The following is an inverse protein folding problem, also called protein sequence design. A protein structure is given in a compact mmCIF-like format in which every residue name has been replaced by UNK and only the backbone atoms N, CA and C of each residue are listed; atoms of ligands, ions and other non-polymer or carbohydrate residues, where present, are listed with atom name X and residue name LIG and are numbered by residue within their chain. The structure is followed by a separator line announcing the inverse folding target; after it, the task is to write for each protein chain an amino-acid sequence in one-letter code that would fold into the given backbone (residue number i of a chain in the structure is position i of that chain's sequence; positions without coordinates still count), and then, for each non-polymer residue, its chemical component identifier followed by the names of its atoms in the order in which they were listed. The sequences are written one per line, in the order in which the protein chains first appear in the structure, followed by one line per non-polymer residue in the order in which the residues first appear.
data_IF_063585882599
#
_entry.id   IF_063585882599
#
_cell.length_a   1.000
_cell.length_b   1.000
_cell.length_c   1.000
_cell.angle_alpha   90.00
_cell.angle_beta   90.00
_cell.angle_gamma   90.00
#
_symmetry.space_group_name_H-M   'P 1'
#
loop_
_entity.id
_entity.type
_entity.pdbx_description
1 polymer ?
#
# COMPACT_ATOMS: atom_id res chain seq x y z
N UNK A 1 -20.83 -1.97 -16.85
CA UNK A 1 -20.01 -0.85 -17.26
C UNK A 1 -19.06 -1.21 -16.12
N UNK A 2 -17.58 -1.41 -16.77
CA UNK A 2 -17.09 -1.96 -16.06
C UNK A 2 -15.69 -0.88 -15.21
N UNK A 3 -15.53 -1.32 -14.04
CA UNK A 3 -14.41 -0.22 -13.11
C UNK A 3 -13.22 -1.10 -13.29
N UNK A 4 -12.18 0.01 -14.18
CA UNK A 4 -10.62 -0.68 -14.14
C UNK A 4 -10.22 -0.89 -12.95
N UNK A 5 -10.12 -0.25 -11.86
CA UNK A 5 -9.48 -0.38 -10.31
C UNK A 5 -9.89 -1.56 -9.61
N UNK A 6 -11.33 -2.17 -10.04
CA UNK A 6 -12.04 -3.22 -8.99
C UNK A 6 -12.32 -4.29 -9.94
N UNK A 7 -11.33 -5.13 -9.57
CA UNK A 7 -11.87 -6.13 -10.35
C UNK A 7 -12.96 -7.27 -9.75
N UNK A 8 -13.77 -6.71 -10.52
CA UNK A 8 -15.48 -7.08 -10.02
C UNK A 8 -15.02 -8.27 -10.73
N UNK A 9 -14.39 -9.41 -10.64
CA UNK A 9 -15.31 -10.84 -11.16
C UNK A 9 -16.28 -11.07 -10.71
N UNK A 10 -17.31 -11.23 -11.39
CA UNK A 10 -18.79 -11.61 -11.07
C UNK A 10 -18.32 -13.39 -10.89
N UNK A 11 -18.11 -13.55 -9.23
CA UNK A 11 -17.58 -14.94 -9.54
C UNK A 11 -18.70 -15.80 -9.54
N UNK A 12 -19.03 -16.49 -10.87
CA UNK A 12 -20.13 -17.60 -11.07
C UNK A 12 -19.22 -18.95 -10.28
N UNK A 13 -19.47 -19.15 -9.70
CA UNK A 13 -19.60 -20.24 -8.47
C UNK A 13 -19.12 -21.65 -9.53
N UNK A 14 -18.01 -22.53 -9.54
CA UNK A 14 -18.17 -23.82 -10.43
C UNK A 14 -18.45 -24.16 -9.52
N UNK A 15 -19.41 -25.67 -10.11
CA UNK A 15 -19.86 -26.73 -9.11
C UNK A 15 -19.10 -27.62 -9.55
N UNK A 16 -18.61 -28.61 -8.67
CA UNK A 16 -17.11 -29.79 -8.04
C UNK A 16 -17.65 -30.37 -9.36
N UNK A 17 -15.85 -31.20 -10.34
CA UNK A 17 -16.24 -32.08 -11.14
C UNK A 17 -15.69 -32.20 -12.20
N UNK A 18 -14.46 -32.94 -12.34
CA UNK A 18 -13.85 -34.06 -12.29
C UNK A 18 -12.76 -34.48 -12.60
N UNK A 19 -11.95 -35.14 -11.74
CA UNK A 19 -10.17 -35.47 -12.29
C UNK A 19 -10.31 -35.99 -13.81
N UNK A 20 -8.67 -35.68 -14.05
CA UNK A 20 -8.40 -35.96 -15.10
C UNK A 20 -6.93 -35.68 -15.47
N UNK A 21 -6.37 -36.81 -14.88
CA UNK A 21 -4.55 -37.11 -15.47
C UNK A 21 -4.58 -37.81 -17.45
N UNK A 22 -3.59 -36.72 -17.53
CA UNK A 22 -2.48 -37.17 -18.71
C UNK A 22 -1.34 -36.79 -18.52
N UNK A 23 -0.65 -38.32 -18.81
CA UNK A 23 0.54 -38.47 -18.91
C UNK A 23 0.98 -38.50 -20.47
N UNK A 24 1.52 -37.44 -21.18
CA UNK A 24 2.25 -37.86 -22.24
C UNK A 24 3.10 -37.44 -22.47
N UNK A 25 4.58 -37.99 -22.79
CA UNK A 25 5.98 -38.23 -23.20
C UNK A 25 5.71 -37.86 -24.97
N UNK A 26 7.43 -37.23 -24.64
CA UNK A 26 7.78 -37.03 -26.76
C UNK A 26 9.04 -36.23 -26.71
N UNK A 27 9.82 -37.45 -26.50
CA UNK A 27 11.48 -37.70 -26.75
C UNK A 27 11.50 -36.75 -28.03
N UNK A 28 12.48 -36.22 -28.49
CA UNK A 28 13.24 -35.79 -30.01
C UNK A 28 14.78 -34.92 -29.81
N UNK A 29 15.74 -35.65 -30.71
CA UNK A 29 17.14 -35.45 -30.48
C UNK A 29 17.67 -34.38 -31.26
N UNK A 30 18.70 -34.13 -31.41
CA UNK A 30 20.02 -33.24 -31.78
C UNK A 30 19.58 -31.65 -32.02
N UNK A 31 20.60 -31.28 -31.77
CA UNK A 31 22.69 -30.86 -31.33
C UNK A 31 23.17 -29.56 -31.33
N UNK A 32 24.48 -30.30 -30.69
CA UNK A 32 25.97 -29.46 -30.40
C UNK A 32 25.60 -28.37 -29.30
N UNK A 33 26.82 -28.83 -28.64
CA UNK A 33 27.73 -27.81 -27.93
C UNK A 33 27.86 -26.44 -27.83
N UNK A 34 27.63 -25.73 -26.18
CA UNK A 34 28.91 -25.55 -26.13
C UNK A 34 28.72 -25.92 -23.93
N UNK A 35 29.61 -26.30 -23.81
CA UNK A 35 29.85 -26.75 -22.26
C UNK A 35 30.61 -25.48 -21.38
N UNK A 36 30.33 -24.29 -20.90
CA UNK A 36 30.73 -23.69 -20.09
C UNK A 36 30.60 -24.82 -18.35
N UNK A 37 31.50 -25.42 -18.00
CA UNK A 37 31.63 -26.08 -16.42
C UNK A 37 30.57 -24.75 -15.77
N UNK A 38 29.94 -25.69 -15.02
CA UNK A 38 28.88 -25.68 -14.06
C UNK A 38 29.37 -25.41 -12.95
N UNK A 39 29.98 -24.44 -12.84
CA UNK A 39 29.90 -23.55 -11.30
C UNK A 39 28.20 -23.77 -10.91
N UNK A 40 27.89 -24.73 -10.55
CA UNK A 40 26.48 -24.90 -9.37
C UNK A 40 27.28 -24.02 -8.19
N UNK A 41 27.00 -22.44 -8.33
CA UNK A 41 26.54 -21.97 -7.11
C UNK A 41 25.35 -22.22 -6.68
N UNK A 42 25.57 -23.52 -6.03
CA UNK A 42 24.31 -23.83 -4.97
C UNK A 42 24.04 -22.19 -4.14
N UNK A 43 23.32 -21.11 -4.54
CA UNK A 43 22.82 -20.43 -3.85
C UNK A 43 22.82 -20.79 -2.35
N UNK A 44 23.54 -20.66 -1.49
CA UNK A 44 23.30 -20.74 0.14
C UNK A 44 21.65 -20.75 0.26
N UNK A 45 21.00 -22.42 0.98
CA UNK A 45 19.32 -22.11 1.27
C UNK A 45 19.45 -20.86 1.47
N UNK A 46 18.42 -20.05 0.94
CA UNK A 46 17.79 -18.94 1.23
C UNK A 46 17.46 -18.79 2.88
N UNK A 47 18.40 -18.32 3.65
CA UNK A 47 17.66 -17.91 5.05
C UNK A 47 17.35 -16.77 5.31
N UNK A 48 16.08 -17.47 5.17
CA UNK A 48 14.79 -16.34 6.08
C UNK A 48 15.14 -15.62 6.71
N UNK A 49 15.55 -13.67 6.15
CA UNK A 49 16.17 -13.17 7.42
C UNK A 49 14.96 -12.50 7.66
N UNK A 50 14.76 -11.43 8.61
CA UNK A 50 13.46 -10.87 9.40
C UNK A 50 13.48 -9.88 8.21
N UNK A 51 14.27 -8.68 7.25
CA UNK A 51 13.92 -8.47 6.48
C UNK A 51 12.82 -9.30 5.46
N UNK A 52 13.15 -10.66 4.96
CA UNK A 52 12.63 -11.54 4.25
C UNK A 52 11.24 -11.60 4.78
N UNK A 53 11.05 -11.84 6.03
CA UNK A 53 9.33 -11.93 6.70
C UNK A 53 9.11 -10.15 6.42
N UNK A 54 9.92 -9.45 6.75
CA UNK A 54 9.42 -8.15 6.25
C UNK A 54 8.40 -7.57 5.42
N UNK A 55 8.45 -8.76 4.34
CA UNK A 55 7.44 -8.06 2.45
C UNK A 55 6.60 -9.51 2.41
N UNK A 56 6.58 -10.59 3.58
CA UNK A 56 5.72 -11.10 3.33
C UNK A 56 4.62 -11.02 4.65
N UNK A 57 3.66 -10.02 4.41
CA UNK A 57 2.71 -9.60 5.06
C UNK A 57 1.77 -11.07 6.20
N UNK A 58 1.79 -11.16 6.59
CA UNK A 58 0.52 -12.53 7.31
C UNK A 58 -0.92 -11.83 7.21
N UNK A 59 -2.37 -12.80 7.18
CA UNK A 59 -3.59 -12.84 7.90
C UNK A 59 -4.01 -11.99 8.99
N UNK A 60 -2.78 -12.65 9.60
CA UNK A 60 -3.15 -12.15 11.50
C UNK A 60 -2.43 -11.07 11.49
N UNK A 61 -1.60 -10.25 10.66
CA UNK A 61 -0.92 -8.84 10.97
C UNK A 61 -2.32 -8.35 10.88
N UNK A 62 -2.46 -8.03 9.22
CA UNK A 62 -3.66 -7.52 9.07
C UNK A 62 -4.97 -7.48 9.61
N UNK A 63 -5.14 -8.70 10.52
CA UNK A 63 -6.79 -8.69 10.97
C UNK A 63 -6.48 -8.00 12.34
N UNK A 64 -5.00 -8.17 12.96
CA UNK A 64 -5.10 -6.82 14.23
C UNK A 64 -4.82 -5.70 14.32
N UNK A 65 -4.52 -4.81 12.81
CA UNK A 65 -4.52 -3.45 12.48
C UNK A 65 -5.46 -3.27 12.32
N UNK A 66 -6.55 -3.93 11.40
CA UNK A 66 -7.93 -4.02 11.50
C UNK A 66 -8.56 -3.74 12.91
N UNK A 67 -8.50 -4.81 13.89
CA UNK A 67 -8.92 -4.66 15.16
C UNK A 67 -8.84 -3.23 16.05
N UNK A 68 -7.74 -2.81 16.02
CA UNK A 68 -6.91 -1.76 16.63
C UNK A 68 -7.94 -0.98 15.81
N UNK A 69 -7.92 -0.11 14.76
CA UNK A 69 -8.68 0.40 13.84
C UNK A 69 -9.79 0.77 14.16
N UNK A 70 -10.46 -0.65 14.23
CA UNK A 70 -12.18 -0.31 14.46
C UNK A 70 -11.98 0.13 16.03
N UNK A 71 -11.49 -0.15 16.66
CA UNK A 71 -11.77 0.39 18.61
C UNK A 71 -11.01 1.80 18.83
N UNK A 72 -10.94 2.70 17.33
CA UNK A 72 -10.46 4.09 17.57
C UNK A 72 -12.09 4.78 18.46
N UNK A 73 -11.23 5.33 19.29
CA UNK A 73 -12.16 6.98 19.79
C UNK A 73 -13.36 7.10 19.10
N UNK A 74 -12.95 7.66 17.77
CA UNK A 74 -14.15 8.01 16.78
C UNK A 74 -14.82 6.98 15.78
N UNK A 75 -14.59 5.62 16.38
CA UNK A 75 -15.67 4.89 15.75
C UNK A 75 -16.31 4.55 17.28
N UNK A 76 -15.53 3.79 17.97
CA UNK A 76 -16.42 3.71 19.41
C UNK A 76 -17.25 4.66 20.32
N UNK A 77 -17.04 5.69 20.24
CA UNK A 77 -17.79 6.40 20.56
C UNK A 77 -18.99 6.97 19.94
N UNK A 78 -19.14 6.69 18.63
CA UNK A 78 -20.53 6.56 17.97
C UNK A 78 -20.97 5.46 17.66
N UNK A 79 -22.45 5.53 18.41
CA UNK A 79 -23.06 4.18 18.70
C UNK A 79 -23.13 3.91 16.71
N UNK A 80 -23.70 4.58 15.96
CA UNK A 80 -24.07 3.83 14.79
C UNK A 80 -22.82 3.67 13.88
N UNK A 81 -21.58 4.61 14.27
CA UNK A 81 -20.36 4.01 13.87
C UNK A 81 -20.08 2.40 14.17
N UNK A 82 -20.16 2.16 15.74
CA UNK A 82 -19.88 0.87 16.11
C UNK A 82 -21.16 -0.05 15.26
N UNK A 83 -22.01 -0.01 15.36
CA UNK A 83 -23.21 -0.75 15.02
C UNK A 83 -22.87 -1.37 13.75
N UNK A 84 -22.77 -0.27 12.67
CA UNK A 84 -21.69 -0.69 11.36
C UNK A 84 -20.77 -1.45 11.32
N UNK A 85 -19.82 -0.92 12.33
CA UNK A 85 -18.52 -1.70 12.27
C UNK A 85 -18.57 -3.18 12.90
N UNK A 86 -19.69 -3.33 13.19
CA UNK A 86 -19.98 -4.75 13.81
C UNK A 86 -20.71 -6.16 12.87
N UNK A 87 -20.94 -5.07 11.55
CA UNK A 87 -21.30 -5.84 10.48
C UNK A 87 -20.67 -5.96 9.36
N UNK A 88 -19.21 -5.37 9.38
CA UNK A 88 -18.38 -5.13 8.76
C UNK A 88 -17.16 -6.41 8.27
N UNK A 89 -16.70 -7.19 7.86
CA UNK A 89 -16.03 -7.82 7.23
C UNK A 89 -14.80 -7.72 6.53
N UNK A 90 -13.81 -7.56 7.23
CA UNK A 90 -12.46 -7.71 6.95
C UNK A 90 -12.15 -8.43 6.13
N UNK A 91 -10.97 -8.24 5.00
CA UNK A 91 -10.76 -9.37 4.57
C UNK A 91 -8.77 -8.91 3.50
N UNK A 92 -7.79 -9.18 4.05
CA UNK A 92 -6.56 -9.44 3.37
C UNK A 92 -6.61 -10.66 2.80
N UNK A 93 -6.29 -10.34 1.56
CA UNK A 93 -5.55 -11.06 0.06
C UNK A 93 -4.19 -11.41 -0.13
N UNK A 94 -3.90 -12.20 0.63
CA UNK A 94 -2.47 -12.38 0.56
C UNK A 94 -1.80 -12.95 -0.42
N UNK A 95 -2.92 -13.43 -1.40
CA UNK A 95 -2.60 -13.83 -2.18
C UNK A 95 -2.59 -12.76 -4.11
N UNK A 96 -3.17 -11.85 -4.10
CA UNK A 96 -3.52 -11.26 -5.25
C UNK A 96 -2.67 -9.84 -4.58
N UNK A 97 -1.88 -10.37 -5.76
CA UNK A 97 -0.32 -9.34 -6.07
C UNK A 97 -1.02 -7.82 -6.72
N UNK A 98 -2.16 -7.69 -6.92
CA UNK A 98 -2.99 -6.11 -6.93
C UNK A 98 -2.39 -5.03 -5.93
N UNK A 99 -1.93 -3.76 -6.70
CA UNK A 99 -1.74 -2.96 -5.40
C UNK A 99 -3.63 -2.13 -5.82
N UNK A 100 -3.31 -2.59 -4.25
CA UNK A 100 -4.88 -1.32 -3.81
C UNK A 100 -5.92 -2.03 -2.54
N UNK A 101 -6.71 -1.74 -2.66
CA UNK A 101 -7.72 -1.67 -1.08
C UNK A 101 -9.11 -1.03 -1.84
N UNK A 102 -9.99 -1.59 -1.23
CA UNK A 102 -11.37 -1.21 -1.48
C UNK A 102 -12.54 -1.69 -0.72
N UNK A 103 -13.55 -0.74 -0.20
CA UNK A 103 -15.04 -0.90 0.36
C UNK A 103 -15.88 -1.31 -0.66
N UNK A 104 -16.40 -2.91 -0.56
CA UNK A 104 -17.53 -3.24 -1.30
C UNK A 104 -18.35 -2.27 -1.37
N UNK A 105 -19.00 -2.14 -2.54
CA UNK A 105 -20.39 -1.83 -3.11
C UNK A 105 -21.71 -2.62 -2.25
N UNK A 106 -22.62 -2.25 -1.14
CA UNK A 106 -23.28 -2.67 -0.52
C UNK A 106 -24.90 -2.71 -1.08
N UNK A 107 -25.15 -3.46 -1.96
CA UNK A 107 -26.76 -3.28 -2.35
C UNK A 107 -27.53 -4.60 -0.84
N UNK A 108 -27.08 -5.60 -0.80
CA UNK A 108 -27.59 -6.92 -0.06
C UNK A 108 -26.40 -7.10 0.32
N UNK A 109 -26.11 -7.53 1.49
CA UNK A 109 -25.47 -8.67 2.53
C UNK A 109 -24.44 -8.09 3.45
N UNK A 110 -23.05 -8.65 3.66
CA UNK A 110 -22.62 -7.40 4.98
C UNK A 110 -21.68 -6.68 3.70
N UNK A 111 -20.94 -5.44 4.76
CA UNK A 111 -20.42 -4.41 4.15
C UNK A 111 -18.72 -5.16 4.41
N UNK A 112 -18.14 -4.93 3.24
CA UNK A 112 -16.77 -5.94 3.23
C UNK A 112 -15.86 -4.55 2.60
N UNK A 113 -14.83 -4.94 3.26
CA UNK A 113 -13.48 -4.50 2.90
C UNK A 113 -12.25 -4.81 2.63
N UNK A 114 -11.52 -4.88 1.08
CA UNK A 114 -10.61 -5.59 1.12
C UNK A 114 -9.16 -5.28 0.97
N UNK A 115 -7.88 -5.89 1.03
CA UNK A 115 -6.74 -5.06 1.06
C UNK A 115 -5.93 -6.02 0.26
N UNK A 116 -5.46 -5.81 -0.83
CA UNK A 116 -4.68 -6.59 -1.48
C UNK A 116 -3.02 -6.51 -1.16
N UNK A 117 -2.38 -8.02 -1.20
CA UNK A 117 -1.02 -7.92 -0.81
C UNK A 117 -0.26 -7.09 -1.72
N UNK A 118 -0.07 -6.50 -2.97
CA UNK A 118 0.59 -6.07 -3.80
C UNK A 118 0.70 -4.36 -3.28
N UNK A 119 -0.94 -3.61 -2.09
CA UNK A 119 -0.35 -2.40 -1.62
C UNK A 119 0.28 -2.51 -0.15
N UNK A 120 0.17 -3.75 -0.06
CA UNK A 120 0.63 -4.21 1.46
C UNK A 120 2.38 -4.37 1.21
N UNK A 121 2.95 -4.92 0.42
CA UNK A 121 3.76 -5.00 -0.15
C UNK A 121 5.18 -3.72 -0.87
N UNK A 122 4.05 -3.24 -1.57
CA UNK A 122 4.70 -1.54 -1.39
C UNK A 122 5.06 -0.95 -0.70
N UNK A 123 3.73 -0.79 0.66
CA UNK A 123 4.04 0.15 1.70
C UNK A 123 4.88 -0.24 2.43
N UNK A 124 5.27 -1.33 2.42
CA UNK A 124 6.58 -2.17 3.81
C UNK A 124 8.40 -1.86 2.92
N UNK A 125 8.22 -1.93 1.05
CA UNK A 125 9.30 -1.23 0.23
C UNK A 125 9.59 0.43 0.87
N UNK A 126 8.31 0.82 0.95
CA UNK A 126 8.28 3.14 0.85
C UNK A 126 8.82 2.74 2.53
N UNK A 127 8.26 1.82 3.22
CA UNK A 127 8.57 1.88 5.25
C UNK A 127 10.06 1.91 5.19
N UNK A 128 10.67 0.95 4.21
CA UNK A 128 12.27 0.45 4.46
C UNK A 128 13.02 1.21 3.73
N UNK A 129 12.77 1.85 2.76
CA UNK A 129 13.19 3.29 2.22
C UNK A 129 13.54 4.87 3.19
N UNK A 130 12.30 4.55 3.61
CA UNK A 130 12.20 5.50 4.57
C UNK A 130 12.77 5.62 5.86
N UNK A 131 12.61 3.93 6.06
CA UNK A 131 13.76 3.98 7.63
C UNK A 131 15.00 3.29 7.13
N UNK A 132 15.66 3.71 6.39
CA UNK A 132 17.42 3.69 6.15
C UNK A 132 17.74 5.13 5.98
N UNK A 133 16.74 6.25 5.81
CA UNK A 133 17.11 7.56 5.73
C UNK A 133 16.98 7.81 7.42
N UNK A 134 16.28 7.25 8.20
CA UNK A 134 15.93 7.57 9.72
C UNK A 134 17.02 8.09 10.51
N UNK A 135 16.88 8.96 10.95
CA UNK A 135 18.17 9.46 11.91
C UNK A 135 18.26 8.62 13.08
N UNK A 136 19.46 8.27 13.23
CA UNK A 136 19.91 7.15 14.06
C UNK A 136 19.35 8.27 15.72
N UNK A 137 19.08 7.31 16.63
CA UNK A 137 18.84 8.00 17.94
C UNK A 137 19.98 8.98 18.68
N UNK A 138 20.92 8.66 18.32
CA UNK A 138 22.10 9.45 18.65
C UNK A 138 22.54 11.12 18.31
N UNK A 139 21.20 11.86 18.13
CA UNK A 139 21.43 13.27 17.99
C UNK A 139 21.94 14.00 17.12
N UNK A 140 22.69 13.32 15.95
CA UNK A 140 23.52 14.31 15.11
C UNK A 140 22.79 14.89 13.70
N UNK A 141 22.68 16.55 14.05
CA UNK A 141 22.05 17.33 12.79
C UNK A 141 22.38 16.99 11.89
N UNK A 142 23.81 16.43 11.08
CA UNK A 142 23.85 16.85 10.04
C UNK A 142 23.04 15.07 8.69
N UNK A 143 21.70 15.52 8.37
CA UNK A 143 21.01 14.66 7.58
C UNK A 143 20.73 15.29 6.22
N UNK A 144 21.95 14.28 5.47
CA UNK A 144 21.34 14.75 4.51
C UNK A 144 20.63 13.43 4.03
N UNK A 145 19.11 13.73 3.98
CA UNK A 145 18.20 12.69 4.25
C UNK A 145 17.91 12.41 2.41
N UNK A 146 18.12 11.18 2.10
CA UNK A 146 18.45 11.02 0.94
C UNK A 146 17.19 10.93 -0.06
N UNK A 147 16.35 11.99 -0.19
CA UNK A 147 15.41 12.14 -1.09
C UNK A 147 15.31 11.91 -2.39
N UNK A 148 16.45 11.32 -2.79
CA UNK A 148 16.65 10.70 -3.94
C UNK A 148 16.03 9.22 -3.84
N UNK A 149 16.64 8.73 -2.89
CA UNK A 149 16.16 7.22 -2.47
C UNK A 149 14.68 7.15 -2.06
N UNK A 150 13.69 8.05 -1.71
CA UNK A 150 12.55 7.70 -1.69
C UNK A 150 11.26 8.07 -2.75
N UNK A 151 12.37 9.32 -3.25
CA UNK A 151 11.60 9.13 -4.62
C UNK A 151 11.81 8.22 -6.21
N UNK A 152 13.13 7.72 -6.08
CA UNK A 152 13.48 6.46 -6.68
C UNK A 152 12.79 5.52 -6.55
N UNK A 153 12.67 5.51 -5.02
CA UNK A 153 11.90 3.95 -4.26
C UNK A 153 10.58 4.15 -5.03
N UNK A 154 9.55 5.26 -5.23
CA UNK A 154 8.12 5.43 -5.61
C UNK A 154 8.06 5.47 -6.89
N UNK A 155 9.32 5.97 -7.72
CA UNK A 155 9.31 6.31 -9.30
C UNK A 155 9.24 4.45 -9.77
N UNK A 156 10.13 3.72 -9.08
CA UNK A 156 10.44 2.53 -9.12
C UNK A 156 8.91 1.09 -8.91
N UNK A 157 8.43 1.48 -8.04
CA UNK A 157 7.26 0.94 -7.53
C UNK A 157 6.14 1.09 -8.52
N UNK A 158 6.13 2.58 -9.23
CA UNK A 158 5.26 2.95 -10.42
C UNK A 158 5.65 1.95 -11.74
N UNK A 159 6.64 2.35 -12.19
CA UNK A 159 7.34 2.05 -13.38
C UNK A 159 7.16 0.08 -12.87
N UNK A 160 7.01 -0.51 -11.97
CA UNK A 160 6.65 -1.89 -11.83
C UNK A 160 5.24 -2.04 -12.08
N UNK A 161 4.35 -1.19 -11.36
CA UNK A 161 2.86 -1.36 -11.52
C UNK A 161 1.92 -0.80 -12.82
N UNK A 162 2.96 0.01 -13.21
CA UNK A 162 2.35 0.27 -14.89
C UNK A 162 3.03 -0.96 -15.79
N UNK A 163 4.23 -1.69 -15.49
CA UNK A 163 4.87 -2.65 -16.46
C UNK A 163 3.56 -3.85 -16.38
N UNK A 164 3.42 -4.33 -14.92
CA UNK A 164 2.62 -5.50 -14.49
C UNK A 164 1.27 -5.53 -14.55
N UNK A 165 0.23 -4.74 -14.49
CA UNK A 165 -1.37 -4.57 -14.78
C UNK A 165 -1.36 -4.80 -13.14
N UNK A 166 -0.77 -3.57 -12.89
CA UNK A 166 -0.97 -2.91 -11.11
C UNK A 166 -0.57 -4.44 -10.26
N UNK A 167 0.29 -5.45 -10.63
CA UNK A 167 0.91 -6.40 -9.71
C UNK A 167 1.75 -5.86 -9.25
N UNK A 168 2.43 -6.10 -7.84
CA UNK A 168 3.14 -5.95 -7.35
C UNK A 168 3.98 -7.06 -6.05
N UNK A 169 4.56 -7.99 -6.62
CA UNK A 169 4.81 -9.29 -5.47
C UNK A 169 5.67 -9.36 -4.10
N UNK A 170 5.63 -9.84 -3.16
CA UNK A 170 7.00 -9.66 -2.44
C UNK A 170 8.29 -10.36 -2.64
N UNK A 171 8.61 -11.25 -3.80
CA UNK A 171 9.37 -10.77 -4.80
C UNK A 171 9.86 -9.74 -4.99
N UNK A 172 9.46 -9.05 -6.35
CA UNK A 172 9.64 -7.74 -6.38
C UNK A 172 9.76 -6.92 -4.97
N UNK A 173 8.87 -6.69 -4.20
CA UNK A 173 9.37 -5.96 -3.19
C UNK A 173 11.26 -6.13 -2.77
N UNK A 174 11.24 -7.46 -2.46
CA UNK A 174 12.65 -7.63 -2.14
C UNK A 174 13.74 -7.45 -2.86
N UNK A 175 13.28 -7.88 -4.13
CA UNK A 175 14.52 -7.51 -5.25
C UNK A 175 14.45 -5.51 -5.57
N UNK A 176 13.55 -5.25 -5.56
CA UNK A 176 13.18 -3.18 -5.12
C UNK A 176 14.37 -2.90 -3.65
N UNK A 177 13.73 -3.99 -2.63
CA UNK A 177 15.07 -3.67 -1.43
C UNK A 177 16.66 -3.70 -2.10
N UNK A 178 16.55 -4.75 -2.05
CA UNK A 178 17.81 -5.20 -2.39
C UNK A 178 18.93 -3.96 -2.92
N UNK A 179 17.49 -3.69 -4.33
CA UNK A 179 18.80 -2.39 -5.14
C UNK A 179 19.07 -1.56 -4.71
N UNK A 180 18.51 -0.89 -3.26
CA UNK A 180 18.60 0.14 -2.72
C UNK A 180 19.59 -0.15 -1.68
N UNK A 181 19.46 -1.28 -0.88
CA UNK A 181 20.01 -1.83 0.10
C UNK A 181 21.80 -1.99 -0.36
N UNK A 182 22.06 -2.05 -1.46
CA UNK A 182 23.29 -2.37 -1.83
C UNK A 182 23.45 -0.93 -1.35
N UNK A 183 23.24 -0.04 -1.73
CA UNK A 183 24.20 1.36 -1.54
C UNK A 183 23.97 2.18 -0.01
N UNK A 184 22.93 1.47 0.53
CA UNK A 184 23.26 1.54 2.12
C UNK A 184 23.98 1.15 3.11
N UNK A 185 25.21 1.44 2.79
CA UNK A 185 26.95 1.32 3.72
C UNK A 185 26.01 0.84 5.20
N UNK A 186 26.77 -0.36 5.40
CA UNK A 186 26.97 -0.85 6.68
C UNK A 186 26.72 -0.37 8.28
N UNK A 187 24.87 0.29 8.22
CA UNK A 187 24.41 -0.29 8.82
C UNK A 187 23.49 0.85 9.47
N UNK A 188 22.24 1.06 9.43
CA UNK A 188 21.12 1.85 10.28
C UNK A 188 19.78 1.45 9.76
N UNK A 189 19.87 0.39 8.99
CA UNK A 189 17.86 -0.07 8.72
C UNK A 189 17.36 -0.48 10.43
N UNK A 190 16.94 -0.15 10.55
CA UNK A 190 15.71 0.19 11.66
C UNK A 190 14.41 -0.57 11.67
N UNK A 191 14.52 -2.31 11.34
CA UNK A 191 13.50 -2.68 10.73
C UNK A 191 12.32 -2.77 11.96
N UNK A 192 12.19 -2.15 13.30
CA UNK A 192 11.22 -1.79 14.28
C UNK A 192 10.62 -0.07 13.26
N UNK A 193 11.33 0.76 13.20
CA UNK A 193 10.80 1.70 12.37
C UNK A 193 9.95 1.33 11.17
N UNK A 194 10.79 0.56 10.41
CA UNK A 194 10.12 0.25 9.07
C UNK A 194 8.93 -0.58 9.38
N UNK A 195 8.86 -1.58 10.21
CA UNK A 195 7.61 -2.00 10.44
C UNK A 195 6.52 -1.10 11.22
N UNK A 196 6.76 0.11 12.20
CA UNK A 196 5.66 0.90 12.67
C UNK A 196 5.17 1.69 11.29
N UNK A 197 6.16 1.75 10.93
CA UNK A 197 5.74 3.28 9.38
C UNK A 197 5.18 2.47 8.47
N UNK A 198 5.22 1.15 8.25
CA UNK A 198 4.37 0.15 7.44
C UNK A 198 2.90 -0.17 8.08
N UNK A 199 2.58 -0.32 9.33
CA UNK A 199 1.58 -0.32 10.24
C UNK A 199 0.98 0.87 10.05
N UNK A 200 1.52 2.39 9.94
CA UNK A 200 0.86 3.29 10.10
C UNK A 200 0.11 3.86 8.47
N UNK A 201 0.65 3.48 7.94
CA UNK A 201 0.15 3.21 6.64
C UNK A 201 -0.90 2.43 5.96
N UNK A 202 -0.46 0.73 6.51
CA UNK A 202 -1.67 -0.17 6.37
C UNK A 202 -3.24 0.32 7.35
N UNK A 203 -3.24 1.01 8.47
CA UNK A 203 -3.95 1.47 9.50
C UNK A 203 -4.96 3.01 8.63
N UNK A 204 -3.73 3.45 8.06
CA UNK A 204 -4.71 4.75 7.48
C UNK A 204 -5.69 4.45 6.42
N UNK A 205 -5.15 3.21 5.45
CA UNK A 205 -5.82 2.59 4.59
C UNK A 205 -6.95 1.97 5.08
N UNK A 206 -7.06 1.20 5.90
CA UNK A 206 -8.26 0.82 6.74
C UNK A 206 -9.12 1.46 7.08
N UNK A 207 -8.59 2.26 8.07
CA UNK A 207 -9.38 3.49 8.26
C UNK A 207 -10.21 4.18 7.03
N UNK A 208 -9.23 4.47 6.10
CA UNK A 208 -10.10 5.03 5.07
C UNK A 208 -11.68 4.29 4.24
N UNK A 209 -10.95 3.08 4.34
CA UNK A 209 -12.37 2.34 3.66
C UNK A 209 -13.42 2.36 4.58
N UNK A 210 -12.86 1.88 5.93
CA UNK A 210 -14.03 1.85 7.11
C UNK A 210 -14.72 3.04 6.87
N UNK A 211 -14.06 4.33 6.79
CA UNK A 211 -14.83 5.82 5.86
C UNK A 211 -15.96 5.55 5.41
N UNK A 212 -15.74 5.36 3.73
CA UNK A 212 -16.46 4.68 3.02
C UNK A 212 -17.73 4.29 3.36
N UNK A 213 -17.76 3.16 4.24
CA UNK A 213 -18.91 2.30 4.54
C UNK A 213 -19.67 3.21 5.55
N UNK A 214 -18.92 4.08 6.86
CA UNK A 214 -19.69 4.43 7.52
C UNK A 214 -20.30 5.85 7.34
N UNK A 215 -19.48 6.63 6.04
CA UNK A 215 -20.68 7.89 5.76
C UNK A 215 -21.63 7.64 4.24
N UNK A 216 -21.74 6.25 4.21
CA UNK A 216 -22.48 5.54 3.32
C UNK A 216 -22.01 6.02 1.79
N UNK A 217 -21.27 6.01 1.73
CA UNK A 217 -20.52 6.06 0.46
C UNK A 217 -20.60 4.83 -0.79
N UNK A 218 -20.80 3.80 0.08
CA UNK A 218 -20.78 2.10 -0.69
C UNK A 218 -22.12 2.17 -1.01
N UNK A 219 -23.39 3.14 -0.31
CA UNK A 219 -24.52 2.43 -0.29
C UNK A 219 -25.22 4.08 -1.17
N UNK A 220 -24.67 4.96 -1.69
CA UNK A 220 -25.02 5.76 -2.91
C UNK A 220 -26.14 5.40 -4.23
N UNK A 221 -27.43 5.50 -3.79
CA UNK A 221 -28.22 5.01 -5.45
C UNK A 221 -28.01 6.26 -5.64
N UNK A 222 -27.86 6.41 -7.39
CA UNK A 222 -27.09 7.35 -8.36
C UNK A 222 -25.74 7.26 -8.63
N UNK A 223 -25.84 8.05 -9.76
CA UNK A 223 -24.78 8.03 -10.58
C UNK A 223 -23.59 8.92 -9.51
N UNK A 224 -22.37 8.21 -9.15
CA UNK A 224 -21.27 9.58 -8.71
C UNK A 224 -21.13 10.66 -9.81
N UNK A 225 -20.70 12.12 -9.59
CA UNK A 225 -20.37 12.76 -9.90
C UNK A 225 -19.22 12.98 -9.86
N UNK A 226 -17.95 13.47 -11.27
CA UNK A 226 -16.73 13.50 -10.28
C UNK A 226 -16.63 14.74 -9.05
N UNK A 227 -17.46 15.95 -9.06
CA UNK A 227 -17.26 16.61 -7.80
C UNK A 227 -18.06 15.65 -6.53
N UNK A 228 -18.85 15.14 -6.42
CA UNK A 228 -19.45 14.01 -5.63
C UNK A 228 -18.23 13.09 -4.77
N UNK A 229 -18.06 11.95 -5.62
CA UNK A 229 -16.59 10.93 -5.81
C UNK A 229 -15.57 12.07 -5.38
N UNK A 230 -14.80 13.31 -5.40
CA UNK A 230 -13.78 13.93 -4.73
C UNK A 230 -14.32 14.41 -3.32
N UNK A 231 -15.41 14.89 -3.32
CA UNK A 231 -16.02 14.94 -1.65
C UNK A 231 -15.80 13.91 -0.42
N UNK A 232 -16.18 13.11 -1.13
CA UNK A 232 -16.56 11.99 -0.54
C UNK A 232 -15.18 11.01 0.24
N UNK A 233 -13.93 11.23 -1.33
CA UNK A 233 -12.92 10.98 -1.05
C UNK A 233 -12.33 12.21 0.38
N UNK A 234 -12.40 13.38 0.71
CA UNK A 234 -12.25 14.11 1.07
C UNK A 234 -12.72 13.93 3.07
N UNK A 235 -13.72 13.94 2.87
CA UNK A 235 -14.96 13.42 4.22
C UNK A 235 -14.03 11.87 4.66
N UNK A 236 -14.12 11.25 3.84
CA UNK A 236 -12.98 9.31 4.59
C UNK A 236 -11.48 10.16 4.50
N UNK A 237 -10.66 11.05 3.78
CA UNK A 237 -9.69 11.25 4.43
C UNK A 237 -9.29 11.42 5.56
N UNK A 238 -10.44 13.19 5.78
CA UNK A 238 -10.49 13.24 6.99
C UNK A 238 -10.87 12.65 8.50
N UNK A 239 -11.84 11.51 8.12
CA UNK A 239 -11.93 10.41 9.14
C UNK A 239 -10.67 9.61 8.99
N UNK A 240 -10.38 9.39 8.69
CA UNK A 240 -8.99 8.18 8.54
C UNK A 240 -7.91 9.41 9.24
N UNK A 241 -7.61 10.43 8.88
CA UNK A 241 -6.25 11.27 9.59
C UNK A 241 -7.11 11.13 11.40
N UNK A 242 -8.72 11.67 11.76
CA UNK A 242 -9.40 11.41 12.78
C UNK A 242 -8.51 9.91 13.52
N UNK A 243 -8.83 8.92 13.09
CA UNK A 243 -8.54 7.87 13.49
C UNK A 243 -7.00 7.22 13.83
N UNK A 244 -6.57 7.93 12.79
CA UNK A 244 -4.90 7.87 12.76
C UNK A 244 -4.48 8.75 13.89
N UNK A 245 -5.03 9.82 14.50
CA UNK A 245 -4.23 10.49 15.89
C UNK A 245 -4.91 9.88 17.29
N UNK A 246 -5.60 8.71 16.92
CA UNK A 246 -5.80 7.71 18.33
C UNK A 246 -4.96 6.69 18.20
N UNK A 247 -4.19 6.66 17.15
CA UNK A 247 -3.26 5.15 16.93
C UNK A 247 -2.28 5.54 18.30
N UNK A 248 -1.54 4.45 19.30
CA UNK A 248 -0.58 4.78 19.91
C UNK A 248 0.67 5.16 19.71
N UNK A 249 0.85 4.61 18.51
CA UNK A 249 2.19 5.31 17.94
C UNK A 249 2.15 6.55 16.88
N UNK A 250 1.43 8.20 17.59
CA UNK A 250 1.10 9.00 16.89
C UNK A 250 2.57 10.12 15.75
N UNK A 251 3.48 9.47 16.13
CA UNK A 251 4.96 10.01 15.25
C UNK A 251 5.01 9.61 14.03
N UNK A 252 4.44 7.87 14.25
CA UNK A 252 4.43 6.95 12.59
C UNK A 252 3.24 7.34 12.33
N UNK A 253 1.75 7.89 13.06
CA UNK A 253 0.62 7.93 12.31
C UNK A 253 1.03 8.87 11.13
N UNK A 254 0.74 10.20 11.63
CA UNK A 254 0.98 10.84 10.34
C UNK A 254 2.04 10.53 9.44
N UNK A 255 3.20 10.41 9.30
CA UNK A 255 3.41 9.83 8.06
C UNK A 255 3.28 8.58 7.71
N UNK A 256 2.23 7.89 8.20
CA UNK A 256 2.58 6.63 7.43
C UNK A 256 0.74 7.40 6.65
N UNK A 257 0.17 8.00 6.98
CA UNK A 257 -0.86 8.64 6.47
C UNK A 257 -0.40 9.15 4.94
N UNK A 258 0.55 10.12 5.37
CA UNK A 258 1.53 11.20 4.38
C UNK A 258 1.80 10.04 3.07
N UNK A 259 2.33 8.78 3.59
CA UNK A 259 2.95 8.13 3.18
C UNK A 259 1.90 6.94 1.69
N UNK A 260 0.98 7.02 2.72
CA UNK A 260 -0.02 6.34 2.14
C UNK A 260 -1.01 7.59 0.98
N UNK A 261 -1.22 8.18 1.26
CA UNK A 261 -1.67 9.24 0.11
C UNK A 261 -0.95 9.25 -0.62
N UNK A 262 0.49 9.97 -0.36
CA UNK A 262 1.34 10.09 -1.73
C UNK A 262 1.74 8.69 -2.54
N UNK A 263 1.67 7.57 -2.30
CA UNK A 263 1.38 6.43 -2.65
C UNK A 263 -0.03 5.83 -3.85
N UNK A 264 -1.63 5.91 -3.13
CA UNK A 264 -2.09 6.17 -3.86
C UNK A 264 -2.05 7.89 -4.93
N UNK A 265 -1.87 8.41 -4.21
CA UNK A 265 -1.55 9.85 -5.67
C UNK A 265 -1.03 9.50 -6.64
N UNK A 266 0.52 8.49 -6.33
CA UNK A 266 1.07 8.34 -7.43
C UNK A 266 0.59 7.25 -8.00
N UNK A 267 0.23 6.08 -7.44
CA UNK A 267 -0.37 5.48 -8.24
C UNK A 267 -1.69 5.73 -9.64
N UNK A 268 -2.32 6.84 -8.74
CA UNK A 268 -3.47 7.09 -9.82
C UNK A 268 -3.33 8.07 -11.20
N UNK A 269 -1.93 8.11 -10.80
CA UNK A 269 -2.14 9.35 -12.04
C UNK A 269 -2.33 8.67 -13.22
N UNK A 270 -2.99 7.43 -14.13
CA UNK A 270 -3.02 6.87 -15.00
C UNK A 270 -3.96 7.50 -16.45
N UNK A 271 -3.21 8.70 -17.07
CA UNK A 271 -4.03 9.36 -17.66
C UNK A 271 -4.98 9.04 -18.83
N UNK A 272 -5.51 7.65 -18.85
CA UNK A 272 -6.62 7.67 -19.52
C UNK A 272 -7.60 7.02 -18.90
N UNK A 273 -7.37 6.97 -17.66
CA UNK A 273 -8.62 6.67 -16.52
C UNK A 273 -9.18 8.19 -16.12
N UNK A 274 -10.06 8.71 -16.96
CA UNK A 274 -11.11 9.56 -16.22
C UNK A 274 -11.97 9.08 -15.69
N UNK A 275 -12.27 7.93 -15.36
CA UNK A 275 -13.42 7.37 -14.10
C UNK A 275 -13.12 6.26 -13.14
N UNK A 276 -11.71 6.92 -12.32
CA UNK A 276 -11.45 6.57 -11.62
C UNK A 276 -11.74 6.42 -9.96
N UNK A 277 -12.78 6.00 -9.14
CA UNK A 277 -13.76 6.18 -8.15
C UNK A 277 -12.98 7.14 -7.15
N UNK A 278 -11.66 6.96 -6.64
CA UNK A 278 -10.72 7.76 -5.96
C UNK A 278 -9.73 8.86 -6.78
N UNK A 279 -10.31 9.57 -7.42
CA UNK A 279 -9.68 10.68 -7.72
C UNK A 279 -8.00 11.06 -6.90
N UNK A 280 -7.27 10.36 -7.56
CA UNK A 280 -5.79 10.98 -6.24
C UNK A 280 -5.46 11.85 -7.10
N UNK A 281 -5.82 13.20 -6.17
CA UNK A 281 -5.50 14.27 -6.80
C UNK A 281 -4.97 14.84 -5.61
N UNK A 282 -3.96 16.06 -6.41
CA UNK A 282 -2.86 16.56 -5.25
C UNK A 282 -3.18 17.31 -4.20
N UNK A 283 -4.85 17.81 -4.03
CA UNK A 283 -5.47 18.29 -2.93
C UNK A 283 -5.42 17.68 -2.05
N UNK A 284 -5.71 16.28 -2.12
CA UNK A 284 -5.48 15.59 -1.19
C UNK A 284 -4.42 15.55 -0.12
N UNK A 285 -3.28 15.46 -0.55
CA UNK A 285 -1.60 15.03 0.06
C UNK A 285 -1.99 17.03 0.91
N UNK A 286 -2.61 18.16 -0.09
CA UNK A 286 -2.87 19.31 0.72
C UNK A 286 -3.32 19.14 1.86
N UNK A 287 -4.30 18.41 1.84
CA UNK A 287 -5.34 18.15 2.72
C UNK A 287 -4.69 17.66 4.28
N UNK A 288 -3.83 16.45 4.21
CA UNK A 288 -2.86 16.35 4.65
C UNK A 288 -1.98 17.12 5.81
N UNK A 289 -1.66 17.39 4.97
CA UNK A 289 -0.30 18.53 6.01
C UNK A 289 -1.54 19.84 6.22
N UNK A 290 -1.69 20.14 6.02
CA UNK A 290 -3.02 21.39 6.73
C UNK A 290 -3.57 20.76 7.65
N UNK A 291 -3.76 19.80 8.16
CA UNK A 291 -4.86 19.22 9.25
C UNK A 291 -4.14 18.65 10.62
N UNK A 292 -2.72 19.20 10.31
CA UNK A 292 -2.05 18.68 11.41
C UNK A 292 -0.66 19.82 11.42
N UNK A 293 -1.02 20.85 12.47
CA UNK A 293 0.05 21.62 12.67
C UNK A 293 0.87 21.04 13.66
N UNK A 294 0.78 20.07 13.97
CA UNK A 294 1.91 19.63 15.08
C UNK A 294 2.54 18.30 15.34
N UNK A 295 2.37 17.67 14.02
CA UNK A 295 2.72 16.49 13.84
C UNK A 295 3.67 16.81 12.24
N UNK A 296 3.75 17.50 12.22
CA UNK A 296 4.97 18.34 11.28
C UNK A 296 6.52 17.93 11.42
N UNK A 297 6.86 18.12 12.67
CA UNK A 297 7.92 17.84 13.26
C UNK A 297 8.58 15.72 12.99
N UNK A 298 7.30 15.00 12.69
CA UNK A 298 8.20 13.73 12.58
C UNK A 298 8.17 13.61 11.11
N UNK A 299 7.28 13.88 10.38
CA UNK A 299 7.52 14.50 8.51
C UNK A 299 8.47 15.19 8.45
N UNK A 300 8.87 15.87 8.42
CA UNK A 300 10.07 16.50 8.59
C UNK A 300 11.27 16.07 8.93
N UNK A 301 11.36 15.39 10.27
CA UNK A 301 12.72 14.25 10.50
C UNK A 301 12.92 13.35 10.20
N UNK A 302 11.85 12.89 9.20
CA UNK A 302 12.19 11.75 8.35
C UNK A 302 12.86 12.57 6.43
N UNK A 303 12.77 14.08 6.42
CA UNK A 303 12.83 14.41 5.47
C UNK A 303 11.55 14.25 4.50
N UNK A 304 10.61 14.36 4.82
CA UNK A 304 9.41 14.27 4.18
C UNK A 304 9.27 15.75 4.20
N UNK A 305 8.55 16.62 3.38
CA UNK A 305 8.29 18.01 3.59
C UNK A 305 7.17 17.61 2.05
N UNK A 306 6.59 18.86 2.49
CA UNK A 306 5.42 19.29 1.42
C UNK A 306 6.20 19.23 -0.22
N UNK A 307 6.90 19.91 0.07
CA UNK A 307 7.89 20.44 -1.49
C UNK A 307 8.37 19.20 -1.71
N UNK A 308 9.28 17.84 -1.27
CA UNK A 308 9.26 16.67 -1.69
C UNK A 308 8.15 16.07 -1.74
N UNK A 309 7.16 16.20 -1.46
CA UNK A 309 5.80 15.28 -2.14
C UNK A 309 5.40 16.17 -3.78
N UNK A 310 5.46 17.60 -3.48
CA UNK A 310 4.90 18.09 -4.75
C UNK A 310 6.32 17.72 -5.54
N UNK A 311 7.55 18.00 -5.60
CA UNK A 311 8.34 17.44 -6.59
C UNK A 311 8.23 16.14 -7.00
N UNK A 312 8.17 14.83 -5.74
CA UNK A 312 7.83 13.77 -6.39
C UNK A 312 6.48 13.22 -7.61
N UNK A 313 5.24 14.65 -7.04
CA UNK A 313 4.29 14.01 -8.03
C UNK A 313 4.35 14.62 -9.14
N UNK A 314 4.81 15.83 -9.53
CA UNK A 314 5.44 16.51 -10.58
C UNK A 314 6.55 15.66 -11.99
N UNK A 315 7.30 15.42 -10.86
CA UNK A 315 8.24 14.30 -11.65
C UNK A 315 7.89 12.96 -12.17
N UNK A 316 7.02 12.14 -11.31
CA UNK A 316 5.85 11.83 -12.02
C UNK A 316 4.80 11.59 -12.97
N UNK A 317 4.23 12.97 -13.07
CA UNK A 317 3.79 13.22 -14.06
C UNK A 317 3.96 13.71 -15.43
N UNK A 318 5.26 14.15 -15.39
CA UNK A 318 6.49 14.52 -16.29
C UNK A 318 6.86 13.18 -17.15
N UNK A 319 7.06 12.02 -16.25
CA UNK A 319 7.18 10.46 -16.77
C UNK A 319 6.52 10.13 -17.31
N UNK A 320 4.84 10.37 -17.10
CA UNK A 320 3.87 9.79 -18.01
C UNK A 320 3.28 10.11 -19.00
N UNK A 321 4.19 11.38 -19.67
CA UNK A 321 3.96 12.32 -20.87
C UNK A 321 4.95 12.05 -22.23
#
# INVERSE_FOLDING_TARGET
TNCPACGALRAKVPLPGHLSTDLSSGTGIGFFRTNPARLHSSAPPFRETAWGRFFDPTVAEFQSIYAQVAKSPWIEQNRDHRAKISKMVFQYFSNIPNVGAHAERVTVGPMRIGFLAGLAVAHRVIAAAVSSVAPPSSGSSDYMVNRKTITETLLSILGHVQGHQRAFTSKAGHDLFASFWSDAETGKLDLGCAQAIAHAMHAHVIAHEIGHHLHGHTQQEGGETPDTSRMDERIVDSFALNVMQSMPNKDFSHLGSVLSILTLVALGQDPKEENDSHPANKERLELVFKEREGSNLTAQRFGITEQLCKTVIKTMTQAST
#
